data_IF_955249789397
#
_entry.id   IF_955249789397
#
_cell.length_a   1.000
_cell.length_b   1.000
_cell.length_c   1.000
_cell.angle_alpha   90.00
_cell.angle_beta   90.00
_cell.angle_gamma   90.00
#
_symmetry.space_group_name_H-M   'P 1'
#
loop_
_entity.id
_entity.type
_entity.pdbx_description
1 polymer ?
#
# COMPACT_ATOMS: atom_id res chain seq x y z
N UNK A 1 -7.20 -22.21 3.28
CA UNK A 1 -6.18 -21.83 4.11
C UNK A 1 -7.07 -20.49 4.36
N UNK A 2 -7.24 -19.62 5.96
CA UNK A 2 -8.03 -19.18 6.18
C UNK A 2 -7.15 -17.67 5.99
N UNK A 3 -7.29 -16.52 5.22
CA UNK A 3 -6.87 -15.36 5.19
C UNK A 3 -7.55 -14.11 5.80
N UNK A 4 -6.79 -13.44 6.36
CA UNK A 4 -7.16 -12.22 7.03
C UNK A 4 -6.48 -11.00 5.92
N UNK A 5 -7.41 -9.71 5.89
CA UNK A 5 -7.28 -9.25 4.41
C UNK A 5 -7.58 -7.51 5.48
N UNK A 6 -6.63 -6.85 5.12
CA UNK A 6 -6.37 -5.39 6.02
C UNK A 6 -5.76 -4.60 4.34
N UNK A 7 -7.13 -3.69 3.94
CA UNK A 7 -7.11 -3.27 2.73
C UNK A 7 -6.60 -1.53 2.83
N UNK A 8 -6.53 -1.55 1.73
CA UNK A 8 -6.63 0.02 1.28
C UNK A 8 -7.66 0.22 0.40
N UNK A 9 -8.03 1.56 0.93
CA UNK A 9 -9.41 1.71 0.38
C UNK A 9 -9.49 2.41 -1.26
N UNK A 10 -10.33 3.02 -1.97
CA UNK A 10 -9.78 3.45 -3.28
C UNK A 10 -9.43 2.51 -4.37
N UNK A 11 -8.44 2.85 -5.31
CA UNK A 11 -8.05 2.14 -6.45
C UNK A 11 -7.75 0.84 -6.28
N UNK A 12 -6.82 0.56 -4.80
CA UNK A 12 -6.01 -0.23 -4.21
C UNK A 12 -6.88 -1.12 -4.07
N UNK A 13 -8.33 -1.16 -3.17
CA UNK A 13 -9.47 -2.42 -2.78
C UNK A 13 -10.10 -2.81 -4.31
N UNK A 14 -10.15 -1.89 -5.54
CA UNK A 14 -10.68 -2.30 -6.39
C UNK A 14 -9.92 -3.77 -7.15
N UNK A 15 -8.73 -3.23 -6.95
CA UNK A 15 -7.74 -4.63 -7.92
C UNK A 15 -7.67 -5.75 -6.68
N UNK A 16 -7.47 -5.34 -5.43
CA UNK A 16 -7.62 -6.62 -4.58
C UNK A 16 -8.95 -7.36 -4.44
N UNK A 17 -9.66 -6.89 -4.66
CA UNK A 17 -11.19 -7.15 -4.74
C UNK A 17 -11.04 -8.58 -5.81
N UNK A 18 -11.13 -8.48 -6.95
CA UNK A 18 -10.62 -9.27 -8.13
C UNK A 18 -10.00 -10.66 -7.43
N UNK A 19 -8.61 -10.31 -6.83
CA UNK A 19 -7.95 -11.23 -6.08
C UNK A 19 -8.71 -12.16 -5.10
N UNK A 20 -9.59 -11.61 -4.34
CA UNK A 20 -10.38 -12.33 -3.31
C UNK A 20 -11.11 -13.05 -3.78
N UNK A 21 -11.97 -12.70 -5.22
CA UNK A 21 -12.67 -13.56 -5.82
C UNK A 21 -12.50 -14.94 -6.30
N UNK A 22 -11.18 -15.04 -6.91
CA UNK A 22 -10.38 -16.32 -6.82
C UNK A 22 -9.69 -17.05 -5.82
N UNK A 23 -9.46 -16.32 -5.06
CA UNK A 23 -9.04 -17.02 -3.74
C UNK A 23 -10.56 -17.96 -2.99
N UNK A 24 -11.39 -17.01 -2.86
CA UNK A 24 -12.78 -17.53 -2.42
C UNK A 24 -12.92 -18.75 -3.30
N UNK A 25 -13.06 -18.43 -4.20
CA UNK A 25 -13.21 -20.26 -5.44
C UNK A 25 -12.39 -21.16 -5.42
N UNK A 26 -11.48 -20.97 -5.14
CA UNK A 26 -10.09 -21.84 -4.61
C UNK A 26 -9.86 -22.41 -3.13
N UNK A 27 -11.66 -22.08 -2.27
CA UNK A 27 -11.74 -22.64 -1.06
C UNK A 27 -10.83 -21.85 -0.06
N UNK A 28 -10.32 -20.54 -0.06
CA UNK A 28 -9.69 -19.95 1.04
C UNK A 28 -11.24 -18.94 1.73
N UNK A 29 -10.82 -19.33 3.09
CA UNK A 29 -11.57 -18.54 3.85
C UNK A 29 -10.94 -17.02 3.94
N UNK A 30 -11.88 -15.94 3.43
CA UNK A 30 -11.69 -15.03 3.90
C UNK A 30 -12.37 -14.11 4.94
N UNK A 31 -11.94 -13.02 5.50
CA UNK A 31 -12.30 -11.53 6.01
C UNK A 31 -11.43 -11.07 5.81
N UNK A 32 -11.82 -9.60 5.79
CA UNK A 32 -11.95 -8.41 5.22
C UNK A 32 -12.23 -7.84 6.51
N UNK A 33 -11.22 -6.95 6.89
CA UNK A 33 -11.12 -5.50 8.27
C UNK A 33 -11.01 -4.64 7.76
N UNK A 34 -12.33 -3.85 7.57
CA UNK A 34 -12.09 -2.35 7.61
C UNK A 34 -12.76 -1.48 8.19
N UNK A 35 -12.02 0.07 7.85
CA UNK A 35 -12.59 1.33 8.76
C UNK A 35 -14.30 1.06 8.21
N UNK A 36 -15.03 1.53 9.40
CA UNK A 36 -16.62 2.10 9.28
C UNK A 36 -16.72 2.50 8.25
N UNK A 37 -16.03 3.43 7.72
CA UNK A 37 -16.01 4.89 6.88
C UNK A 37 -15.92 4.43 5.37
N UNK A 38 -15.69 3.24 5.41
CA UNK A 38 -15.28 2.73 3.78
C UNK A 38 -16.62 3.09 2.70
N UNK A 39 -16.15 3.77 1.62
CA UNK A 39 -16.86 4.31 0.44
C UNK A 39 -17.22 2.47 -0.26
N UNK A 40 -15.90 2.20 -1.16
CA UNK A 40 -15.78 1.13 -1.79
C UNK A 40 -16.12 -0.57 -1.41
N UNK A 41 -15.67 -0.50 0.03
CA UNK A 41 -15.76 -1.86 0.77
C UNK A 41 -16.89 -2.35 1.44
N UNK A 42 -17.33 -2.70 0.57
CA UNK A 42 -19.03 -3.75 0.77
C UNK A 42 -19.07 -5.17 1.32
N UNK A 43 -19.92 -5.67 1.61
CA UNK A 43 -20.36 -7.09 2.16
C UNK A 43 -20.19 -7.85 0.43
N UNK A 44 -19.59 -9.07 0.16
CA UNK A 44 -19.96 -9.62 -0.43
C UNK A 44 -20.41 -11.36 -0.02
N UNK A 45 -20.67 -12.30 -0.98
CA UNK A 45 -20.93 -13.89 -0.44
C UNK A 45 -19.41 -14.38 -0.35
N UNK A 46 -18.65 -13.74 -1.41
CA UNK A 46 -16.79 -14.20 -1.39
C UNK A 46 -16.05 -14.30 0.33
N UNK A 47 -16.12 -13.16 0.96
CA UNK A 47 -15.67 -12.66 2.08
C UNK A 47 -16.30 -12.31 2.79
N UNK A 48 -16.10 -12.46 4.71
CA UNK A 48 -16.59 -12.04 5.58
C UNK A 48 -16.11 -10.29 5.80
N UNK A 49 -17.30 -9.35 5.87
CA UNK A 49 -16.84 -8.56 6.18
C UNK A 49 -16.60 -7.57 7.51
N UNK A 50 -15.73 -7.44 7.79
CA UNK A 50 -15.97 -7.24 9.78
C UNK A 50 -15.24 -5.45 10.07
N UNK A 51 -16.32 -4.46 10.38
CA UNK A 51 -16.14 -3.19 10.57
C UNK A 51 -15.48 -2.76 11.92
N UNK A 52 -14.68 -1.30 11.87
CA UNK A 52 -14.69 -0.99 13.18
C UNK A 52 -14.59 0.73 13.09
N UNK A 53 -15.14 1.28 14.30
CA UNK A 53 -15.17 2.66 14.43
C UNK A 53 -13.70 3.01 13.76
N UNK A 54 -13.98 4.26 12.96
CA UNK A 54 -12.83 5.60 12.89
C UNK A 54 -13.26 6.68 13.16
N UNK A 55 -12.52 7.71 13.14
CA UNK A 55 -12.84 9.33 14.26
C UNK A 55 -13.12 9.54 12.88
N UNK A 56 -12.51 9.77 11.38
CA UNK A 56 -13.53 9.95 10.21
C UNK A 56 -14.79 9.84 9.52
N UNK A 57 -15.69 9.95 9.64
CA UNK A 57 -16.79 9.73 9.02
C UNK A 57 -17.21 9.56 7.25
N UNK A 58 -17.81 8.48 7.03
CA UNK A 58 -17.85 8.34 5.45
C UNK A 58 -17.76 9.71 4.57
N UNK A 59 -18.68 10.64 4.82
CA UNK A 59 -19.10 11.89 4.15
C UNK A 59 -17.76 12.78 4.05
N UNK A 60 -16.94 12.39 4.90
CA UNK A 60 -16.07 13.12 5.64
C UNK A 60 -14.65 12.30 4.51
N UNK A 61 -14.90 11.03 4.43
CA UNK A 61 -13.95 10.12 3.84
C UNK A 61 -14.22 10.66 1.80
N UNK A 62 -15.40 11.09 1.58
CA UNK A 62 -15.58 11.34 0.30
C UNK A 62 -15.20 12.33 -0.44
N UNK A 63 -15.56 13.45 0.87
CA UNK A 63 -14.82 14.83 0.62
C UNK A 63 -13.88 14.97 0.19
N UNK A 64 -12.78 14.19 1.21
CA UNK A 64 -11.37 13.85 1.01
C UNK A 64 -10.89 13.65 -0.21
N UNK A 65 -11.74 12.16 -1.23
CA UNK A 65 -10.97 11.70 -2.00
C UNK A 65 -11.26 12.72 -3.13
N UNK A 66 -13.05 13.40 -3.02
CA UNK A 66 -13.15 14.30 -4.22
C UNK A 66 -12.02 15.23 -4.29
N UNK A 67 -11.82 16.20 -2.75
CA UNK A 67 -10.32 17.14 -3.11
C UNK A 67 -9.23 16.54 -3.38
N UNK A 68 -8.70 15.27 -3.21
CA UNK A 68 -7.70 15.08 -3.69
C UNK A 68 -7.48 14.86 -5.25
N UNK A 69 -8.61 14.56 -5.83
CA UNK A 69 -9.21 13.83 -7.49
C UNK A 69 -9.37 15.22 -8.46
N UNK A 70 -9.46 16.48 -7.64
CA UNK A 70 -9.65 17.52 -8.09
C UNK A 70 -8.29 18.37 -8.03
N UNK A 71 -7.49 18.18 -7.05
CA UNK A 71 -5.79 18.51 -7.10
C UNK A 71 -5.32 18.17 -8.15
N UNK A 72 -5.11 16.64 -8.47
CA UNK A 72 -4.69 15.48 -9.13
C UNK A 72 -4.60 16.04 -10.84
N UNK A 73 -5.69 17.38 -11.23
CA UNK A 73 -6.01 17.45 -12.61
C UNK A 73 -5.64 19.11 -12.42
N UNK A 74 -5.34 19.70 -11.50
CA UNK A 74 -5.06 21.11 -11.35
C UNK A 74 -3.52 21.24 -11.93
N UNK A 75 -3.64 22.25 -13.54
CA UNK A 75 -2.48 22.83 -13.55
C UNK A 75 -1.56 23.65 -12.83
N UNK A 76 -0.97 23.31 -11.75
CA UNK A 76 0.07 24.32 -10.60
C UNK A 76 1.70 24.52 -11.09
N UNK A 77 2.44 25.27 -11.39
CA UNK A 77 3.62 25.99 -11.57
C UNK A 77 4.54 24.06 -10.56
N UNK A 78 5.40 23.95 -10.88
CA UNK A 78 5.99 22.50 -10.36
C UNK A 78 6.15 22.53 -8.91
N UNK A 79 6.52 23.57 -8.46
CA UNK A 79 6.98 23.98 -6.84
C UNK A 79 5.90 23.84 -6.30
N UNK A 80 4.72 24.11 -6.67
CA UNK A 80 2.99 24.30 -5.82
C UNK A 80 2.50 23.08 -5.65
N UNK A 81 2.69 22.37 -7.08
CA UNK A 81 1.97 21.20 -7.18
C UNK A 81 3.10 19.87 -6.11
N UNK A 82 4.16 20.01 -6.60
CA UNK A 82 5.15 19.80 -5.47
C UNK A 82 4.63 19.89 -3.64
N UNK A 83 4.65 20.77 -3.37
CA UNK A 83 4.00 21.16 -2.15
C UNK A 83 3.03 21.20 -1.77
N UNK A 84 1.76 21.10 -2.88
CA UNK A 84 0.29 20.49 -2.01
C UNK A 84 0.29 18.70 -2.12
N UNK A 85 1.10 18.32 -3.26
CA UNK A 85 1.17 16.84 -3.45
C UNK A 85 1.68 16.52 -1.76
N UNK A 86 2.58 17.21 -0.78
CA UNK A 86 3.44 16.74 0.21
C UNK A 86 2.61 16.99 1.11
N UNK A 87 1.58 17.77 1.32
CA UNK A 87 0.94 18.38 2.48
C UNK A 87 -0.28 17.30 2.07
N UNK A 88 -0.92 16.86 0.75
CA UNK A 88 -1.93 16.35 0.97
C UNK A 88 -1.39 15.07 1.00
N UNK A 89 -0.08 14.29 1.20
CA UNK A 89 0.37 12.91 1.52
C UNK A 89 0.79 13.07 2.88
N UNK A 90 1.12 14.30 3.57
CA UNK A 90 0.92 14.21 4.97
C UNK A 90 0.12 14.10 6.09
N UNK A 91 -1.30 14.80 5.65
CA UNK A 91 -2.89 14.51 5.82
C UNK A 91 -3.06 13.16 5.75
N UNK A 92 -3.31 12.35 4.42
CA UNK A 92 -3.17 11.02 4.54
C UNK A 92 -2.65 10.31 5.29
N UNK A 93 -1.45 10.53 5.68
CA UNK A 93 -0.70 9.27 6.35
C UNK A 93 -1.07 9.57 8.48
N UNK A 94 -1.51 11.15 8.56
CA UNK A 94 -2.23 10.87 9.23
C UNK A 94 -3.35 10.60 10.21
N UNK A 95 -4.13 10.47 8.79
CA UNK A 95 -5.68 10.16 8.85
C UNK A 95 -5.33 8.75 8.92
N UNK A 96 -4.20 7.93 8.08
CA UNK A 96 -4.60 6.85 7.65
C UNK A 96 -3.89 5.68 9.29
N UNK A 97 -2.93 6.87 9.97
CA UNK A 97 -2.28 6.47 11.25
C UNK A 97 -3.37 6.37 11.97
N UNK A 98 -4.29 7.30 11.99
CA UNK A 98 -5.63 7.48 13.22
C UNK A 98 -6.42 6.01 12.90
N UNK A 99 -6.53 5.51 11.67
CA UNK A 99 -7.40 4.18 11.59
C UNK A 99 -6.76 3.12 11.90
N UNK A 100 -5.41 3.14 11.24
CA UNK A 100 -4.50 2.21 11.93
C UNK A 100 -4.68 1.93 13.58
N UNK A 101 -4.49 3.29 14.23
CA UNK A 101 -4.62 3.45 15.87
C UNK A 101 -5.59 2.77 16.36
N UNK A 102 -7.32 3.17 15.71
CA UNK A 102 -8.53 2.67 16.06
C UNK A 102 -8.14 0.96 15.99
N UNK A 103 -7.79 0.52 14.66
CA UNK A 103 -7.96 -1.17 15.24
C UNK A 103 -6.90 -1.40 15.94
N UNK A 104 -5.80 -1.37 16.14
CA UNK A 104 -4.61 -1.81 16.63
C UNK A 104 -5.13 -2.01 18.49
N UNK A 105 -5.65 -0.67 18.79
CA UNK A 105 -6.60 -0.45 20.09
C UNK A 105 -7.70 -0.93 20.53
N UNK A 106 -8.51 -1.76 19.15
CA UNK A 106 -9.78 -2.07 19.56
C UNK A 106 -9.61 -4.07 19.73
N UNK A 107 -9.64 -3.43 21.30
CA UNK A 107 -9.94 -4.53 21.79
C UNK A 107 -10.37 -6.34 21.46
N UNK A 108 -11.88 -5.90 20.84
CA UNK A 108 -12.99 -7.06 20.21
C UNK A 108 -12.02 -7.38 18.95
N UNK A 109 -11.60 -6.27 18.19
CA UNK A 109 -10.59 -6.61 16.93
C UNK A 109 -9.64 -7.46 17.19
N UNK A 110 -8.79 -6.86 17.95
CA UNK A 110 -7.39 -8.06 17.85
C UNK A 110 -7.57 -9.59 18.57
N UNK A 111 -8.58 -9.32 19.98
CA UNK A 111 -8.67 -10.89 20.53
C UNK A 111 -9.30 -11.69 18.86
N UNK A 112 -10.43 -11.57 18.33
CA UNK A 112 -11.32 -11.95 17.42
C UNK A 112 -10.02 -12.45 16.63
N UNK A 113 -8.85 -11.45 15.84
CA UNK A 113 -7.75 -11.85 14.79
C UNK A 113 -7.06 -13.00 15.67
N UNK A 114 -6.61 -12.59 17.11
CA UNK A 114 -5.54 -13.83 17.73
C UNK A 114 -6.54 -14.93 17.84
N UNK A 115 -7.74 -15.34 17.82
CA UNK A 115 -8.48 -16.56 18.26
C UNK A 115 -8.85 -16.87 17.08
N UNK A 116 -8.77 -16.49 15.63
CA UNK A 116 -9.42 -16.61 14.37
C UNK A 116 -8.47 -17.91 14.16
N UNK A 117 -6.91 -17.86 14.51
CA UNK A 117 -5.99 -18.34 13.69
C UNK A 117 -5.37 -18.43 12.42
N UNK A 118 -5.46 -17.05 11.95
CA UNK A 118 -5.45 -16.69 10.43
C UNK A 118 -3.87 -17.66 10.07
N UNK A 119 -3.83 -18.32 8.87
CA UNK A 119 -2.91 -18.87 7.94
C UNK A 119 -1.84 -17.69 7.55
N UNK A 120 -2.35 -16.33 6.92
CA UNK A 120 -1.65 -15.17 6.46
C UNK A 120 -2.50 -14.23 6.19
N UNK A 121 -1.83 -12.73 6.25
CA UNK A 121 -2.34 -11.19 6.26
C UNK A 121 -2.10 -10.98 4.75
N UNK A 122 -3.05 -10.63 4.03
CA UNK A 122 -2.88 -10.12 2.98
C UNK A 122 -2.73 -8.69 2.99
N UNK A 123 -2.16 -7.94 2.80
CA UNK A 123 -2.36 -6.11 3.28
C UNK A 123 -1.51 -5.36 2.11
N UNK A 124 -2.17 -4.12 2.19
CA UNK A 124 -1.63 -3.20 1.43
C UNK A 124 -0.20 -2.15 2.26
N UNK A 125 1.25 -2.66 1.57
CA UNK A 125 2.17 -2.00 2.51
C UNK A 125 2.13 -0.09 2.59
N UNK A 126 1.01 0.90 1.95
CA UNK A 126 1.37 2.38 2.13
C UNK A 126 0.22 2.03 3.40
N UNK A 127 -0.43 1.74 4.25
CA UNK A 127 -0.72 1.25 5.42
C UNK A 127 -0.55 0.06 6.37
N UNK A 128 0.83 0.70 6.91
CA UNK A 128 1.05 -0.98 7.31
C UNK A 128 0.53 -1.57 8.41
N UNK A 129 -0.98 -1.12 9.02
CA UNK A 129 -1.43 -1.60 10.06
C UNK A 129 -1.52 -3.46 9.80
N UNK A 130 -1.47 -3.80 8.95
CA UNK A 130 -1.78 -4.83 8.65
C UNK A 130 -0.53 -5.78 8.87
N UNK A 131 0.92 -5.31 8.57
CA UNK A 131 1.98 -5.85 9.02
C UNK A 131 2.43 -5.67 10.75
N UNK A 132 2.11 -4.63 11.18
CA UNK A 132 2.06 -4.45 12.58
C UNK A 132 1.16 -5.82 13.26
N UNK A 133 0.00 -5.66 13.05
CA UNK A 133 -0.68 -6.86 13.15
C UNK A 133 -0.11 -8.25 12.96
N UNK A 134 0.36 -8.32 11.72
CA UNK A 134 1.22 -9.14 11.51
C UNK A 134 2.07 -9.68 12.47
N UNK A 135 3.19 -8.71 12.49
CA UNK A 135 4.35 -9.18 13.90
C UNK A 135 3.55 -9.00 14.89
N UNK A 136 2.56 -8.76 15.67
CA UNK A 136 2.20 -8.71 17.02
C UNK A 136 1.69 -10.51 16.79
N UNK A 137 1.21 -11.11 16.20
CA UNK A 137 0.68 -12.68 16.40
C UNK A 137 1.72 -13.51 15.25
N UNK A 138 2.68 -12.65 14.94
CA UNK A 138 3.28 -13.78 14.45
C UNK A 138 2.84 -14.33 13.00
N UNK A 139 1.81 -13.86 12.13
CA UNK A 139 1.73 -14.35 10.82
C UNK A 139 2.13 -13.91 9.70
N UNK A 140 2.43 -14.75 8.74
CA UNK A 140 3.06 -14.55 7.44
C UNK A 140 2.19 -13.38 6.88
N UNK A 141 3.18 -12.17 6.25
CA UNK A 141 2.18 -11.58 5.48
C UNK A 141 2.49 -11.41 3.91
N UNK A 142 1.68 -11.64 3.12
CA UNK A 142 1.40 -10.97 1.80
C UNK A 142 1.39 -9.70 1.59
N UNK A 143 2.09 -8.68 0.89
CA UNK A 143 2.03 -7.62 0.24
C UNK A 143 1.28 -7.50 -0.74
N UNK A 144 0.36 -7.12 -1.21
CA UNK A 144 -0.47 -6.39 -2.61
C UNK A 144 -0.26 -5.00 -2.85
N UNK A 145 0.41 -4.64 -4.01
CA UNK A 145 0.42 -3.47 -3.93
C UNK A 145 1.08 -2.79 -5.69
N UNK A 146 1.06 -1.89 -5.91
CA UNK A 146 1.86 -1.26 -7.22
C UNK A 146 3.52 -1.21 -6.69
N UNK A 147 3.44 -0.25 -5.79
CA UNK A 147 4.75 0.32 -5.01
C UNK A 147 4.24 1.03 -4.11
N UNK A 148 5.40 1.29 -2.97
CA UNK A 148 5.58 2.58 -2.03
C UNK A 148 6.14 3.71 -2.56
N UNK A 149 5.82 4.73 -2.22
CA UNK A 149 7.10 5.87 -2.17
C UNK A 149 8.35 5.67 -1.70
N UNK A 150 9.03 6.45 -2.65
CA UNK A 150 10.63 6.73 -1.73
C UNK A 150 10.96 4.75 -2.03
N UNK A 151 10.59 4.19 -2.99
CA UNK A 151 11.36 2.92 -2.99
C UNK A 151 11.16 2.04 -1.40
N UNK A 152 10.38 2.67 -0.60
CA UNK A 152 10.33 1.67 0.24
C UNK A 152 10.27 0.21 0.64
N UNK A 153 9.40 -0.24 -0.54
CA UNK A 153 9.31 -1.37 -0.96
C UNK A 153 10.39 -2.16 -1.57
N UNK A 154 10.86 -1.85 -2.04
CA UNK A 154 12.18 -2.25 -2.87
C UNK A 154 13.34 -2.32 -1.56
N UNK A 155 14.04 -1.31 -1.18
CA UNK A 155 14.46 -1.25 0.13
C UNK A 155 14.27 -2.34 1.42
N UNK A 156 12.93 -2.34 1.74
CA UNK A 156 12.63 -3.41 2.36
C UNK A 156 12.31 -5.06 1.90
N UNK A 157 12.56 -5.01 0.74
CA UNK A 157 12.62 -6.43 -0.09
C UNK A 157 14.32 -6.82 -0.30
N UNK A 158 14.53 -5.80 0.30
CA UNK A 158 16.20 -5.78 0.41
C UNK A 158 16.72 -6.13 -1.54
N UNK A 159 16.36 -5.45 -2.21
CA UNK A 159 16.58 -5.23 -3.52
C UNK A 159 17.38 -4.10 -4.14
N UNK A 160 18.25 -4.34 -4.84
CA UNK A 160 18.78 -2.65 -5.61
C UNK A 160 18.20 -2.07 -6.28
N UNK A 161 18.13 -0.81 -5.60
CA UNK A 161 17.74 0.28 -6.27
C UNK A 161 18.36 1.45 -6.60
N UNK A 162 18.91 1.21 -8.03
CA UNK A 162 20.21 1.88 -8.49
C UNK A 162 19.65 3.51 -9.77
N UNK A 163 20.05 4.59 -8.92
CA UNK A 163 19.59 5.50 -9.52
C UNK A 163 20.23 6.12 -10.98
N UNK A 164 20.86 4.99 -11.60
CA UNK A 164 22.15 5.33 -12.93
C UNK A 164 20.78 4.58 -14.16
N UNK A 165 19.70 4.05 -13.53
CA UNK A 165 19.41 3.55 -14.87
C UNK A 165 17.99 3.05 -14.26
N UNK A 166 17.20 3.00 -13.26
CA UNK A 166 15.83 2.98 -12.45
C UNK A 166 15.59 4.18 -12.37
N UNK A 167 14.30 4.38 -12.93
CA UNK A 167 14.00 6.51 -12.84
C UNK A 167 13.13 6.44 -11.78
N UNK A 168 13.04 7.68 -11.19
CA UNK A 168 12.36 7.88 -9.87
C UNK A 168 11.33 8.23 -10.07
N UNK A 169 9.90 7.86 -9.60
CA UNK A 169 8.43 8.18 -10.00
C UNK A 169 8.47 9.80 -9.69
N UNK A 170 7.61 10.34 -10.85
CA UNK A 170 7.66 11.45 -11.16
C UNK A 170 8.65 12.54 -11.70
N UNK A 171 9.85 11.33 -11.84
CA UNK A 171 11.43 12.42 -12.47
C UNK A 171 10.60 12.94 -14.13
N UNK A 172 9.84 11.59 -14.67
CA UNK A 172 9.28 11.70 -16.38
C UNK A 172 10.61 11.23 -16.74
N UNK A 173 11.60 10.81 -16.26
CA UNK A 173 12.50 10.23 -16.72
C UNK A 173 12.31 8.84 -17.45
N UNK A 174 13.14 8.25 -18.30
CA UNK A 174 12.91 6.78 -18.88
C UNK A 174 14.04 5.99 -18.04
N UNK A 175 14.16 4.41 -18.23
CA UNK A 175 15.28 4.01 -18.28
C UNK A 175 16.67 4.15 -18.96
N UNK A 176 16.20 5.17 -20.12
CA UNK A 176 17.17 5.92 -21.18
C UNK A 176 18.06 7.24 -20.45
N UNK A 177 18.56 7.22 -19.59
CA UNK A 177 18.70 8.34 -19.09
C UNK A 177 20.48 9.24 -19.75
N UNK A 178 20.20 10.08 -20.00
CA UNK A 178 21.39 11.10 -20.45
C UNK A 178 22.12 11.42 -19.00
N UNK A 179 23.35 11.97 -18.70
CA UNK A 179 24.18 12.32 -17.66
C UNK A 179 23.79 12.92 -16.54
N UNK A 180 22.87 14.25 -17.21
CA UNK A 180 22.33 15.38 -16.77
C UNK A 180 20.76 14.46 -16.21
N UNK A 181 19.93 13.96 -17.09
CA UNK A 181 19.13 13.04 -16.26
C UNK A 181 19.34 12.09 -14.94
N UNK A 182 20.35 11.19 -15.19
CA UNK A 182 21.21 10.62 -13.87
C UNK A 182 20.82 11.53 -12.86
N UNK A 183 21.94 12.46 -12.90
CA UNK A 183 21.97 13.55 -11.85
C UNK A 183 20.86 13.77 -10.90
N UNK A 184 20.41 13.98 -12.19
CA UNK A 184 18.49 14.71 -11.70
C UNK A 184 17.77 13.27 -11.06
N UNK A 185 18.30 12.32 -11.23
CA UNK A 185 17.33 10.87 -10.42
C UNK A 185 18.04 10.83 -9.50
N UNK A 186 19.41 10.75 -9.24
CA UNK A 186 19.96 10.71 -7.94
C UNK A 186 19.61 11.79 -7.25
N UNK A 187 19.41 12.91 -7.26
CA UNK A 187 19.07 14.10 -6.63
C UNK A 187 17.93 14.43 -5.84
N UNK A 188 16.57 13.11 -7.06
CA UNK A 188 15.15 13.44 -6.11
C UNK A 188 15.24 12.41 -5.76
N UNK A 189 16.22 10.65 -5.80
CA UNK A 189 16.19 9.58 -4.46
C UNK A 189 17.19 10.18 -3.49
N UNK A 190 18.25 10.98 -3.60
CA UNK A 190 18.22 11.51 -2.09
C UNK A 190 17.54 12.82 -1.51
N UNK A 191 16.29 13.37 -2.40
CA UNK A 191 15.51 14.01 -1.67
C UNK A 191 13.97 13.25 -0.93
N UNK A 192 13.97 12.26 -1.55
CA UNK A 192 13.08 11.15 -0.98
C UNK A 192 13.35 10.32 -0.08
N UNK A 193 14.31 10.34 0.39
CA UNK A 193 14.87 10.29 2.00
C UNK A 193 14.83 11.46 3.02
N UNK A 194 14.40 12.01 2.53
CA UNK A 194 14.18 13.07 3.76
C UNK A 194 12.64 13.09 4.13
N UNK A 195 11.68 13.49 2.45
CA UNK A 195 10.90 13.22 2.58
C UNK A 195 9.52 11.74 2.82
N UNK A 196 10.09 11.11 2.40
CA UNK A 196 9.69 10.10 3.03
C UNK A 196 9.44 9.64 4.50
N UNK A 197 10.65 9.56 5.17
CA UNK A 197 10.86 9.34 6.65
C UNK A 197 9.93 10.70 7.22
N UNK A 198 9.40 11.65 7.03
CA UNK A 198 8.54 12.62 7.46
C UNK A 198 6.82 12.10 7.58
N UNK A 199 6.89 11.81 6.14
CA UNK A 199 5.46 10.96 6.06
C UNK A 199 4.80 10.00 6.77
N UNK A 200 6.16 8.91 6.52
CA UNK A 200 5.67 7.79 7.22
C UNK A 200 6.47 7.47 8.89
N UNK A 201 7.10 8.82 9.52
CA UNK A 201 6.68 8.93 11.00
C UNK A 201 6.26 8.62 12.16
N UNK A 202 4.61 8.99 11.30
CA UNK A 202 3.61 8.73 12.42
C UNK A 202 3.18 7.39 12.75
N UNK A 203 3.65 6.20 11.11
CA UNK A 203 3.39 5.16 11.38
C UNK A 203 4.45 4.31 12.07
N UNK A 204 5.70 4.56 12.43
CA UNK A 204 6.82 3.97 12.79
C UNK A 204 6.71 4.34 14.21
N UNK A 205 6.31 5.99 14.72
CA UNK A 205 5.85 6.13 16.26
C UNK A 205 4.60 4.83 16.77
N UNK A 206 4.01 4.95 16.09
CA UNK A 206 2.91 3.89 16.61
C UNK A 206 2.96 2.33 16.64
N UNK A 207 4.00 1.90 15.41
CA UNK A 207 4.34 0.64 15.36
C UNK A 207 5.15 0.46 16.45
N UNK A 208 6.19 1.37 16.63
CA UNK A 208 7.24 1.10 17.92
C UNK A 208 6.69 1.62 18.63
N UNK A 209 5.31 2.21 19.75
CA UNK A 209 4.81 2.26 20.46
C UNK A 209 3.98 0.67 20.87
N UNK A 210 3.27 0.40 19.79
CA UNK A 210 2.35 -0.88 19.77
C UNK A 210 3.30 -2.21 19.92
N UNK A 211 4.50 -2.34 19.51
CA UNK A 211 5.73 -3.12 19.27
C UNK A 211 6.31 -3.52 20.73
N UNK A 212 6.50 -2.57 20.86
CA UNK A 212 7.16 -2.29 22.07
C UNK A 212 8.88 -1.70 22.06
N UNK A 213 9.01 -1.52 20.59
CA UNK A 213 9.96 -1.78 20.19
C UNK A 213 10.62 -1.01 19.36
N UNK A 214 11.80 -0.17 19.18
CA UNK A 214 12.05 1.09 17.81
C UNK A 214 11.65 -0.23 16.44
N UNK A 215 11.00 0.88 15.35
CA UNK A 215 10.78 -0.27 14.25
C UNK A 215 11.43 1.21 13.30
N UNK A 216 11.85 1.12 12.18
CA UNK A 216 11.38 2.11 11.15
C UNK A 216 10.44 1.61 10.33
N UNK A 217 9.82 2.31 8.91
CA UNK A 217 8.89 1.30 8.30
C UNK A 217 9.46 0.38 7.57
N UNK A 218 11.02 0.68 7.04
CA UNK A 218 11.74 -0.42 6.19
C UNK A 218 11.95 -1.56 6.61
N UNK A 219 12.13 -1.16 8.19
CA UNK A 219 12.44 -2.64 9.38
C UNK A 219 11.24 -3.64 8.98
N UNK A 220 10.35 -2.62 9.69
CA UNK A 220 8.81 -2.94 9.64
C UNK A 220 8.03 -4.32 8.42
N UNK A 221 8.73 -2.87 7.04
CA UNK A 221 8.40 -3.91 6.24
C UNK A 221 9.09 -4.81 5.70
N UNK A 222 10.16 -5.44 5.76
CA UNK A 222 11.07 -5.89 5.44
C UNK A 222 10.72 -7.35 5.99
N UNK A 223 9.76 -7.91 6.74
CA UNK A 223 9.42 -8.97 7.44
C UNK A 223 8.03 -9.72 6.66
N UNK A 224 8.06 -9.04 5.30
CA UNK A 224 7.06 -9.55 4.84
C UNK A 224 7.77 -10.53 3.76
N UNK A 225 6.60 -11.65 3.82
CA UNK A 225 7.07 -13.20 3.19
C UNK A 225 6.88 -12.86 1.61
N UNK A 226 5.62 -12.41 0.68
CA UNK A 226 5.67 -11.99 -0.61
C UNK A 226 5.38 -10.69 -1.04
N UNK A 227 5.76 -9.94 -2.34
CA UNK A 227 5.69 -9.44 -2.60
C UNK A 227 4.59 -9.32 -4.17
N UNK A 228 3.39 -9.19 -3.98
CA UNK A 228 2.23 -9.10 -4.76
C UNK A 228 2.49 -7.82 -5.43
N UNK A 229 3.31 -7.51 -6.82
CA UNK A 229 3.77 -6.28 -7.74
C UNK A 229 2.47 -6.22 -8.47
N UNK A 230 1.53 -5.64 -8.67
CA UNK A 230 0.44 -4.93 -9.93
C UNK A 230 1.06 -4.08 -11.00
N UNK A 231 2.32 -5.19 -11.12
CA UNK A 231 3.38 -4.31 -12.14
C UNK A 231 3.42 -5.20 -13.44
N UNK A 232 3.70 -5.17 -14.85
CA UNK A 232 4.00 -6.21 -15.47
C UNK A 232 5.05 -5.70 -16.25
N UNK A 233 6.19 -6.15 -16.27
CA UNK A 233 7.53 -6.04 -16.93
C UNK A 233 7.48 -5.62 -18.49
N UNK A 234 6.44 -5.96 -19.30
CA UNK A 234 6.53 -5.39 -20.81
C UNK A 234 5.40 -3.63 -20.32
N UNK A 235 5.11 -3.43 -19.48
CA UNK A 235 4.96 -1.94 -19.16
C UNK A 235 5.75 -1.09 -17.98
N UNK A 236 6.72 -1.51 -17.46
CA UNK A 236 7.18 -0.71 -16.54
C UNK A 236 8.94 -0.89 -16.86
N UNK A 237 9.50 -0.15 -16.54
CA UNK A 237 11.21 -0.48 -16.99
C UNK A 237 11.62 -1.01 -16.23
N UNK A 238 13.04 -1.84 -16.79
CA UNK A 238 13.78 -2.61 -16.10
C UNK A 238 14.54 -2.22 -14.32
N UNK A 239 14.32 -2.72 -13.71
CA UNK A 239 14.61 -2.92 -12.09
C UNK A 239 15.15 -4.66 -11.83
N UNK A 240 16.01 -3.98 -10.51
CA UNK A 240 16.51 -5.54 -9.82
C UNK A 240 15.29 -6.23 -9.23
N UNK A 241 15.28 -7.36 -9.18
CA UNK A 241 13.75 -8.32 -8.32
C UNK A 241 14.10 -9.53 -7.75
N UNK A 242 13.57 -9.14 -6.36
CA UNK A 242 14.18 -10.44 -5.56
C UNK A 242 13.08 -11.47 -5.33
N UNK A 243 13.45 -12.85 -5.69
CA UNK A 243 12.51 -14.29 -5.60
C UNK A 243 11.07 -13.92 -5.04
N UNK A 244 11.00 -13.27 -3.79
CA UNK A 244 9.66 -12.70 -3.19
C UNK A 244 8.98 -12.06 -3.76
N UNK A 245 9.74 -11.44 -5.15
CA UNK A 245 8.84 -10.15 -5.43
C UNK A 245 7.87 -10.75 -6.78
N UNK A 246 6.21 -10.89 -6.93
CA UNK A 246 5.64 -11.84 -7.71
C UNK A 246 4.90 -10.82 -8.74
N UNK A 247 5.00 -10.61 -10.03
CA UNK A 247 4.51 -9.95 -10.48
C UNK A 247 3.27 -10.19 -10.97
N UNK A 248 2.23 -9.82 -11.10
CA UNK A 248 0.38 -10.50 -11.17
C UNK A 248 -0.14 -8.88 -12.03
N UNK A 249 0.73 -8.46 -12.76
CA UNK A 249 0.06 -7.32 -13.63
C UNK A 249 -1.07 -8.21 -14.65
N UNK A 250 -1.86 -6.92 -15.12
CA UNK A 250 -3.23 -7.65 -16.03
C UNK A 250 -4.17 -8.06 -15.34
N UNK A 251 -3.60 -8.23 -14.07
CA UNK A 251 -5.46 -8.63 -12.98
C UNK A 251 -6.55 -8.13 -13.17
N UNK A 252 -6.13 -6.60 -13.70
CA UNK A 252 -7.46 -5.97 -13.56
C UNK A 252 -7.83 -6.02 -15.73
N UNK A 253 -7.67 -6.89 -16.36
CA UNK A 253 -8.18 -6.67 -18.06
C UNK A 253 -9.63 -7.29 -17.51
N UNK A 254 -10.58 -7.09 -17.72
CA UNK A 254 -11.73 -7.26 -18.30
C UNK A 254 -11.68 -8.98 -18.94
N UNK A 255 -13.08 -9.76 -19.10
CA UNK A 255 -13.34 -10.35 -20.30
C UNK A 255 -13.08 -9.83 -21.64
N UNK A 256 -12.24 -9.99 -22.61
CA UNK A 256 -11.79 -10.61 -24.11
C UNK A 256 -13.17 -10.32 -24.58
N UNK A 257 -13.33 -9.08 -24.67
CA UNK A 257 -14.03 -9.19 -26.55
C UNK A 257 -13.21 -9.40 -27.17
N UNK A 258 -14.16 -11.00 -28.36
CA UNK A 258 -13.60 -10.75 -29.38
C UNK A 258 -12.99 -9.43 -30.37
N UNK A 259 -12.04 -9.25 -31.02
CA UNK A 259 -11.83 -8.58 -31.73
C UNK A 259 -12.25 -8.73 -32.70
N UNK A 260 -12.76 -7.45 -32.99
CA UNK A 260 -14.19 -6.91 -34.53
C UNK A 260 -12.82 -7.64 -35.53
N UNK A 261 -12.64 -8.82 -36.39
CA UNK A 261 -11.83 -8.19 -37.74
C UNK A 261 -12.41 -7.04 -38.73
#
# INVERSE_FOLDING_TARGET
GKLLVIPMEGSHWLSMKEVLVELSKRGHEIVVIAPDSTMLIDSSEMYELKTYPVPLKKDGMKELMRSFSEDCFTEEPFLMRFLTTWHNFQKSSAMFQAFCSSLLYNKEMMKYIEESKFDAILTDPLTPCGQIIALHFSIPTVFFLRGVPCAIDIHAAQSPDPPSYVPRIFSLNTDHMTFSERVKNFLITVSEYFTCSIVFSPFESLASEFLQKPVTITQLLSHGSIWLKRLDFVFDYPMPVMPNMIFIGGINCGRKKPLSQ
#
